data_IF_832955903201
#
_entry.id   IF_832955903201
#
_cell.length_a   1.000
_cell.length_b   1.000
_cell.length_c   1.000
_cell.angle_alpha   90.00
_cell.angle_beta   90.00
_cell.angle_gamma   90.00
#
_symmetry.space_group_name_H-M   'P 1'
#
loop_
_entity.id
_entity.type
_entity.pdbx_description
1 polymer ?
#
# COMPACT_ATOMS: atom_id res chain seq x y z
N UNK A 1 34.63 -7.47 16.15
CA UNK A 1 33.68 -6.75 15.82
C UNK A 1 33.66 -6.16 14.33
N UNK A 2 32.30 -7.65 14.05
CA UNK A 2 32.13 -7.23 12.67
C UNK A 2 30.55 -7.40 12.27
N UNK A 3 30.40 -6.12 12.20
CA UNK A 3 29.13 -5.56 11.95
C UNK A 3 28.40 -6.30 10.64
N UNK A 4 27.50 -7.04 10.79
CA UNK A 4 27.03 -7.88 9.62
C UNK A 4 26.80 -6.81 8.45
N UNK A 5 27.31 -6.60 7.30
CA UNK A 5 26.79 -5.58 6.64
C UNK A 5 25.45 -6.36 5.81
N UNK A 6 24.40 -6.26 6.44
CA UNK A 6 22.95 -6.72 5.40
C UNK A 6 23.30 -6.64 3.91
N UNK A 7 23.99 -7.76 3.53
CA UNK A 7 24.23 -7.41 2.26
C UNK A 7 22.47 -7.61 1.06
N UNK A 8 22.08 -6.73 0.78
CA UNK A 8 21.09 -6.02 -0.23
C UNK A 8 21.01 -7.11 -1.06
N UNK A 9 20.07 -8.39 -0.93
CA UNK A 9 19.88 -9.64 -1.63
C UNK A 9 18.60 -9.03 -2.50
N UNK A 10 18.68 -9.60 -4.34
CA UNK A 10 17.33 -9.04 -5.41
C UNK A 10 17.08 -10.85 -4.36
N UNK A 11 15.40 -10.14 -4.10
CA UNK A 11 14.57 -11.31 -4.05
C UNK A 11 13.46 -11.59 -5.33
N UNK A 12 13.26 -10.57 -6.17
CA UNK A 12 12.64 -10.61 -7.85
C UNK A 12 13.10 -9.43 -8.95
N UNK A 13 13.24 -10.03 -9.81
CA UNK A 13 13.13 -9.00 -10.89
C UNK A 13 11.72 -9.08 -12.02
N UNK A 14 11.47 -7.68 -12.43
CA UNK A 14 10.63 -8.02 -13.45
C UNK A 14 10.60 -6.73 -14.24
N UNK A 15 9.72 -6.72 -16.07
CA UNK A 15 9.50 -5.94 -16.67
C UNK A 15 8.05 -5.81 -16.53
N UNK A 16 7.53 -4.35 -17.52
CA UNK A 16 6.20 -4.32 -18.03
C UNK A 16 6.09 -4.90 -19.06
N UNK A 17 5.34 -6.00 -19.39
CA UNK A 17 4.51 -6.59 -20.34
C UNK A 17 3.82 -5.47 -21.14
N UNK A 18 3.85 -4.26 -21.09
CA UNK A 18 2.89 -3.43 -21.49
C UNK A 18 2.93 -3.29 -23.58
N UNK A 19 1.62 -3.39 -24.31
CA UNK A 19 1.91 -3.48 -25.24
C UNK A 19 2.40 -1.93 -25.92
N UNK A 20 1.93 -1.36 -25.29
CA UNK A 20 2.17 0.41 -25.52
C UNK A 20 3.66 0.58 -25.75
N UNK A 21 4.69 -0.10 -25.27
CA UNK A 21 6.19 -0.34 -25.58
C UNK A 21 6.11 -0.68 -27.03
N UNK A 22 5.53 -1.47 -27.72
CA UNK A 22 5.57 -1.68 -29.08
C UNK A 22 5.09 -0.13 -29.72
N UNK A 23 4.18 -0.10 -29.01
CA UNK A 23 3.47 1.21 -30.53
C UNK A 23 4.33 2.27 -30.26
N UNK A 24 4.90 2.83 -29.07
CA UNK A 24 6.33 3.78 -28.81
C UNK A 24 7.24 3.33 -29.55
N UNK A 25 7.63 2.15 -30.03
CA UNK A 25 8.85 1.47 -30.49
C UNK A 25 9.75 1.24 -29.57
N UNK A 26 9.66 0.72 -28.48
CA UNK A 26 10.21 0.18 -27.61
C UNK A 26 10.95 1.50 -26.61
N UNK A 27 10.42 2.60 -27.13
CA UNK A 27 11.02 3.65 -26.65
C UNK A 27 10.65 3.77 -24.84
N UNK A 28 10.05 3.31 -23.89
CA UNK A 28 9.64 3.22 -22.63
C UNK A 28 9.81 1.39 -21.98
N UNK A 29 10.34 1.53 -21.36
CA UNK A 29 10.11 -0.10 -21.02
C UNK A 29 10.71 0.03 -19.38
N UNK A 30 9.62 -0.03 -18.49
CA UNK A 30 9.89 -0.39 -17.04
C UNK A 30 10.40 -1.78 -16.24
N UNK A 31 11.29 -1.26 -15.57
CA UNK A 31 12.01 -2.41 -14.95
C UNK A 31 11.61 -2.51 -13.56
N UNK A 32 11.54 -3.04 -12.52
CA UNK A 32 11.03 -3.28 -11.73
C UNK A 32 11.74 -4.22 -11.00
N UNK A 33 12.59 -3.93 -9.32
CA UNK A 33 13.25 -4.69 -8.52
C UNK A 33 13.24 -4.72 -6.91
N UNK A 34 13.13 -5.94 -6.84
CA UNK A 34 12.81 -6.58 -5.33
C UNK A 34 13.91 -6.87 -4.63
N UNK A 35 14.29 -5.68 -3.73
CA UNK A 35 15.30 -6.64 -2.59
C UNK A 35 14.84 -7.01 -1.43
N UNK A 36 15.55 -7.46 -0.62
CA UNK A 36 15.48 -7.12 0.79
C UNK A 36 14.99 -6.08 1.85
N UNK A 37 15.37 -5.25 1.04
CA UNK A 37 15.10 -3.54 1.72
C UNK A 37 14.67 -2.84 0.95
N UNK A 38 14.21 -2.72 -0.34
CA UNK A 38 13.71 -1.65 -1.19
C UNK A 38 13.31 -2.41 -2.56
N UNK A 39 12.09 -1.58 -3.26
CA UNK A 39 11.41 -2.38 -3.88
C UNK A 39 11.76 -0.66 -5.25
N UNK A 40 12.60 -1.06 -6.51
CA UNK A 40 12.89 -0.15 -7.60
C UNK A 40 11.97 0.14 -8.80
N UNK A 41 11.84 1.09 -8.79
CA UNK A 41 11.16 1.44 -10.12
C UNK A 41 12.43 1.93 -11.11
N UNK A 42 12.56 1.56 -12.27
CA UNK A 42 13.47 1.65 -13.09
C UNK A 42 13.02 2.25 -14.68
N UNK A 43 12.80 3.63 -14.98
CA UNK A 43 12.41 3.86 -16.21
C UNK A 43 13.59 3.91 -17.58
N UNK A 44 13.46 2.89 -18.25
CA UNK A 44 14.62 2.70 -18.86
C UNK A 44 14.18 3.36 -20.91
N UNK A 45 14.58 4.53 -21.18
CA UNK A 45 14.67 4.89 -22.83
C UNK A 45 15.67 6.08 -23.01
N UNK A 46 15.72 5.91 -24.46
CA UNK A 46 16.82 6.93 -25.02
C UNK A 46 16.50 8.10 -24.39
N UNK A 47 16.94 8.65 -23.78
CA UNK A 47 17.40 10.07 -23.18
C UNK A 47 16.77 10.50 -21.85
N UNK A 48 16.16 9.52 -20.76
CA UNK A 48 15.26 9.66 -19.57
C UNK A 48 15.75 8.00 -19.00
N UNK A 49 16.32 8.70 -17.54
CA UNK A 49 16.57 7.62 -16.89
C UNK A 49 15.98 7.90 -15.75
N UNK A 50 14.78 6.86 -15.19
CA UNK A 50 14.42 7.56 -13.70
C UNK A 50 14.07 6.88 -12.89
N UNK A 51 15.27 6.84 -12.04
CA UNK A 51 15.33 5.51 -11.01
C UNK A 51 14.53 5.85 -9.51
N UNK A 52 13.44 5.55 -8.93
CA UNK A 52 12.53 5.32 -7.80
C UNK A 52 12.92 4.61 -7.01
N UNK A 53 13.21 4.84 -5.52
CA UNK A 53 13.39 3.73 -4.62
C UNK A 53 12.19 3.76 -3.67
N UNK A 54 11.90 2.56 -3.42
CA UNK A 54 10.81 3.05 -1.71
C UNK A 54 11.51 1.86 -0.85
N UNK A 55 11.78 2.65 0.08
CA UNK A 55 11.85 1.65 1.09
C UNK A 55 10.93 0.37 1.57
N UNK A 56 10.79 -0.28 2.09
CA UNK A 56 9.42 -1.53 2.09
C UNK A 56 9.16 -1.34 3.41
N UNK A 57 9.80 -0.82 4.13
CA UNK A 57 8.91 -0.76 5.72
C UNK A 57 8.13 0.25 5.43
N UNK A 58 8.33 1.44 4.23
CA UNK A 58 7.26 2.13 4.18
C UNK A 58 6.00 1.45 3.15
N UNK A 59 6.16 1.00 2.94
CA UNK A 59 5.02 -0.28 2.17
C UNK A 59 3.80 -0.14 3.07
N UNK A 60 2.65 0.28 2.90
CA UNK A 60 1.74 -0.40 3.99
C UNK A 60 0.69 -1.63 3.38
N UNK A 61 0.18 -1.96 2.09
CA UNK A 61 -0.94 -2.87 1.58
C UNK A 61 -0.42 -2.73 0.26
N UNK A 62 -0.90 -3.95 -0.23
CA UNK A 62 -0.50 -4.57 -1.60
C UNK A 62 -1.22 -5.10 -2.53
N UNK A 63 -1.85 -4.33 -3.22
CA UNK A 63 -3.38 -4.93 -3.89
C UNK A 63 -2.94 -5.42 -5.21
N UNK A 64 -3.80 -6.27 -6.21
CA UNK A 64 -4.09 -6.29 -7.53
C UNK A 64 -5.14 -6.36 -7.99
N UNK A 65 -4.43 -5.54 -9.42
CA UNK A 65 -5.75 -5.43 -10.50
C UNK A 65 -5.76 -5.80 -11.85
N UNK A 66 -6.53 -6.55 -12.58
CA UNK A 66 -6.45 -7.18 -13.59
C UNK A 66 -7.93 -7.12 -14.21
N UNK A 67 -7.89 -6.78 -15.69
CA UNK A 67 -9.09 -7.21 -16.25
C UNK A 67 -9.28 -8.76 -16.42
N UNK A 68 -10.26 -8.71 -16.59
CA UNK A 68 -10.91 -10.72 -17.35
C UNK A 68 -9.67 -10.92 -18.54
N UNK A 69 -9.91 -10.47 -19.00
CA UNK A 69 -8.55 -10.85 -20.55
C UNK A 69 -7.64 -10.58 -19.91
N UNK A 70 -6.54 -9.74 -19.17
CA UNK A 70 -5.75 -9.76 -18.63
C UNK A 70 -5.25 -11.05 -18.03
N UNK A 71 -6.43 -11.15 -16.66
CA UNK A 71 -6.56 -12.74 -16.12
C UNK A 71 -6.11 -14.01 -16.59
N UNK A 72 -6.55 -14.05 -17.93
CA UNK A 72 -6.30 -15.21 -18.93
C UNK A 72 -4.82 -15.29 -19.26
N UNK A 73 -4.32 -13.90 -19.67
CA UNK A 73 -3.10 -14.12 -19.93
C UNK A 73 -1.94 -14.08 -18.50
N UNK A 74 -2.60 -14.01 -17.00
CA UNK A 74 -1.87 -13.80 -16.00
C UNK A 74 -1.52 -12.86 -15.85
N UNK A 75 -1.35 -11.80 -16.95
CA UNK A 75 -0.88 -10.27 -16.64
C UNK A 75 -1.60 -9.21 -15.33
N UNK A 76 -1.09 -8.21 -15.25
CA UNK A 76 -1.81 -6.73 -14.58
C UNK A 76 -1.26 -6.57 -13.67
N UNK A 77 -1.63 -5.58 -13.06
CA UNK A 77 -1.05 -4.69 -12.05
C UNK A 77 -0.66 -4.73 -10.47
N UNK A 78 -0.03 -4.37 -10.21
CA UNK A 78 0.33 -4.63 -8.43
C UNK A 78 0.37 -2.99 -8.11
N UNK A 79 -0.66 -2.64 -7.16
CA UNK A 79 -0.65 -1.41 -6.60
C UNK A 79 -0.15 -1.27 -4.87
N UNK A 80 1.26 -0.97 -5.45
CA UNK A 80 1.66 -0.61 -3.92
C UNK A 80 1.58 0.43 -3.09
N UNK A 81 0.61 0.54 -1.92
CA UNK A 81 0.26 1.78 -1.17
C UNK A 81 1.81 1.84 -0.16
N UNK A 82 2.55 3.13 -0.22
CA UNK A 82 3.31 3.43 0.54
C UNK A 82 2.96 4.98 1.31
N UNK A 83 3.20 4.97 2.49
CA UNK A 83 3.14 5.90 3.53
C UNK A 83 4.65 6.55 3.95
N UNK A 84 4.78 7.72 3.19
CA UNK A 84 5.72 8.80 3.30
C UNK A 84 6.16 9.55 4.95
N UNK A 85 7.54 9.52 4.73
CA UNK A 85 7.75 10.64 6.18
C UNK A 85 6.98 11.73 5.91
N UNK A 86 5.97 12.07 7.52
CA UNK A 86 5.42 13.07 7.11
C UNK A 86 3.59 12.40 7.20
N UNK A 87 3.18 11.10 6.62
CA UNK A 87 1.87 10.91 6.84
C UNK A 87 1.49 10.67 5.27
N UNK A 88 1.85 11.55 4.46
CA UNK A 88 1.75 11.56 3.22
C UNK A 88 1.67 9.63 2.64
N UNK A 89 0.33 9.38 1.78
CA UNK A 89 -0.16 8.50 1.09
C UNK A 89 0.02 8.55 -0.16
N UNK A 90 0.78 7.75 -0.95
CA UNK A 90 0.58 7.67 -1.96
C UNK A 90 0.51 6.22 -2.91
N UNK A 91 0.37 5.84 -4.18
CA UNK A 91 0.32 4.11 -4.18
C UNK A 91 1.20 4.02 -5.80
N UNK A 92 2.00 3.52 -5.58
CA UNK A 92 3.25 2.93 -7.02
C UNK A 92 2.49 2.02 -7.37
N UNK A 93 2.74 1.74 -8.52
CA UNK A 93 2.09 0.65 -9.66
C UNK A 93 3.02 -0.04 -10.24
N UNK A 94 2.99 -1.10 -10.09
CA UNK A 94 4.07 -2.27 -10.90
C UNK A 94 3.18 -2.47 -12.22
N UNK A 95 3.19 -2.11 -13.79
CA UNK A 95 2.19 -2.29 -14.54
C UNK A 95 2.36 -3.19 -15.49
N UNK A 96 1.41 -3.61 -15.45
CA UNK A 96 1.48 -5.12 -16.80
C UNK A 96 2.42 -6.62 -16.11
N UNK A 97 2.10 -6.73 -14.84
CA UNK A 97 3.37 -7.52 -14.55
C UNK A 97 2.52 -9.38 -14.54
N UNK A 98 3.47 -10.24 -14.94
CA UNK A 98 3.19 -11.24 -15.05
C UNK A 98 3.13 -11.79 -13.83
N UNK A 99 1.63 -12.91 -13.41
CA UNK A 99 1.61 -13.87 -12.36
C UNK A 99 1.60 -12.65 -11.15
N UNK A 100 0.49 -11.15 -11.33
CA UNK A 100 0.54 -10.38 -10.53
C UNK A 100 0.50 -10.55 -8.66
N UNK A 101 0.16 -11.73 -8.40
CA UNK A 101 -1.24 -12.01 -7.45
C UNK A 101 0.28 -12.85 -6.38
N UNK A 102 1.13 -13.38 -7.32
CA UNK A 102 2.20 -14.22 -6.55
C UNK A 102 3.27 -13.17 -6.66
N UNK A 103 3.80 -11.92 -7.39
CA UNK A 103 4.75 -10.50 -6.93
C UNK A 103 4.02 -10.12 -5.66
N UNK A 104 2.98 -9.79 -5.83
CA UNK A 104 1.76 -9.34 -4.45
C UNK A 104 2.19 -9.98 -3.14
N UNK A 105 2.18 -11.33 -3.23
CA UNK A 105 2.56 -12.25 -2.25
C UNK A 105 4.29 -12.59 -1.52
N UNK A 106 4.63 -12.17 -2.75
CA UNK A 106 6.38 -11.92 -2.38
C UNK A 106 7.01 -10.57 -1.86
N UNK A 107 6.56 -9.61 -2.32
CA UNK A 107 6.52 -8.38 -1.91
C UNK A 107 5.57 -8.56 -0.11
N UNK A 108 4.55 -8.74 0.06
CA UNK A 108 3.88 -8.87 1.41
C UNK A 108 4.95 -9.47 2.43
N UNK A 109 5.30 -10.72 1.39
CA UNK A 109 5.70 -11.61 2.35
C UNK A 109 7.16 -10.98 2.77
N UNK A 110 8.06 -10.40 2.16
CA UNK A 110 9.38 -9.40 1.91
C UNK A 110 9.35 -8.10 3.36
N UNK A 111 8.19 -7.71 2.79
CA UNK A 111 7.71 -6.60 3.58
C UNK A 111 7.66 -7.15 5.27
N UNK A 112 6.95 -7.99 5.72
CA UNK A 112 6.54 -8.46 6.59
C UNK A 112 8.31 -9.38 7.50
N UNK A 113 9.05 -10.16 6.24
CA UNK A 113 10.42 -10.03 6.96
C UNK A 113 11.34 -8.63 7.58
N UNK A 114 11.71 -7.80 6.85
CA UNK A 114 11.40 -6.47 7.22
C UNK A 114 10.74 -5.89 8.43
N UNK A 115 9.96 -6.03 8.58
CA UNK A 115 9.38 -5.37 9.44
C UNK A 115 9.66 -6.18 11.15
N UNK A 116 9.67 -7.49 11.36
CA UNK A 116 10.00 -8.19 12.09
C UNK A 116 11.42 -8.06 12.61
N UNK A 117 12.52 -7.69 11.63
CA UNK A 117 13.81 -7.50 11.62
C UNK A 117 14.23 -5.89 12.08
N UNK A 118 13.37 -4.86 11.83
CA UNK A 118 13.27 -3.56 12.18
C UNK A 118 12.74 -3.68 13.89
N UNK A 119 12.00 -4.66 14.12
CA UNK A 119 11.18 -4.36 15.64
C UNK A 119 12.51 -5.44 16.42
N UNK A 120 13.14 -6.17 16.02
CA UNK A 120 13.84 -6.92 16.56
C UNK A 120 14.82 -6.11 17.13
N UNK A 121 15.72 -5.50 16.04
CA UNK A 121 16.54 -4.63 16.29
C UNK A 121 16.10 -3.71 17.45
N UNK A 122 15.22 -2.84 17.35
CA UNK A 122 14.41 -1.88 18.12
C UNK A 122 14.65 -2.14 19.78
N UNK A 123 14.18 -3.64 20.05
CA UNK A 123 14.15 -4.41 21.24
C UNK A 123 15.80 -4.59 21.68
N UNK A 124 16.33 -4.85 20.59
CA UNK A 124 17.42 -5.33 21.16
C UNK A 124 18.50 -3.81 21.73
N UNK A 125 18.27 -2.82 20.73
CA UNK A 125 18.73 -1.25 21.29
C UNK A 125 17.97 -0.83 22.81
N UNK A 126 17.23 -1.21 23.07
CA UNK A 126 16.15 -0.66 24.09
C UNK A 126 16.54 -1.67 25.13
N UNK A 127 17.32 -2.41 24.99
CA UNK A 127 18.03 -3.35 26.04
C UNK A 127 19.11 -3.03 26.23
N UNK A 128 19.72 -3.04 25.28
CA UNK A 128 21.06 -2.26 26.02
C UNK A 128 21.57 -1.67 26.74
N UNK A 129 20.56 0.01 26.00
CA UNK A 129 20.10 1.12 26.94
C UNK A 129 19.66 0.86 28.53
N UNK A 130 18.75 0.05 28.37
CA UNK A 130 18.33 -0.59 29.61
C UNK A 130 19.34 -0.96 30.82
N UNK A 131 20.41 -1.71 30.23
CA UNK A 131 21.23 -2.67 30.88
C UNK A 131 22.26 -1.54 31.51
N UNK A 132 22.46 -0.59 30.58
CA UNK A 132 23.30 0.81 30.76
C UNK A 132 22.99 1.83 32.18
N UNK A 133 21.48 1.75 32.31
CA UNK A 133 21.01 2.41 33.15
C UNK A 133 21.06 1.69 34.64
N UNK A 134 21.15 0.35 34.80
CA UNK A 134 21.36 -0.34 35.77
C UNK A 134 22.35 -0.25 36.85
N UNK A 135 23.88 -0.08 36.30
CA UNK A 135 25.18 0.36 36.87
C UNK A 135 25.45 1.45 37.30
N UNK A 136 24.96 2.59 36.85
CA UNK A 136 25.00 4.36 38.05
C UNK A 136 23.59 4.36 38.66
N UNK A 137 23.42 3.74 39.54
CA UNK A 137 22.74 4.11 41.03
C UNK A 137 23.19 4.22 41.97
N UNK A 138 24.33 4.21 42.69
CA UNK A 138 24.88 4.09 44.06
C UNK A 138 23.68 4.94 44.91
N UNK A 139 23.64 3.80 46.22
CA UNK A 139 22.53 4.31 47.65
C UNK A 139 21.41 4.65 47.50
N UNK A 140 20.66 3.77 47.89
CA UNK A 140 19.27 4.15 48.32
C UNK A 140 19.49 4.31 49.62
N UNK A 141 18.97 5.53 50.10
CA UNK A 141 18.93 5.85 51.59
C UNK A 141 17.46 5.22 52.53
N UNK A 142 17.67 4.63 53.32
CA UNK A 142 16.60 3.80 54.05
C UNK A 142 16.24 4.93 54.97
N UNK A 143 14.69 5.47 54.62
CA UNK A 143 13.95 5.93 55.74
C UNK A 143 13.12 5.08 56.32
N UNK A 144 13.58 4.82 57.88
CA UNK A 144 12.71 3.64 58.51
C UNK A 144 11.33 4.50 59.38
N UNK A 145 10.55 3.55 58.59
CA UNK A 145 9.11 3.69 60.07
C UNK A 145 7.81 4.64 59.31
N UNK A 146 6.53 3.71 59.31
CA UNK A 146 5.18 3.77 59.40
C UNK A 146 4.35 3.35 58.69
N UNK A 147 3.58 2.25 58.47
CA UNK A 147 2.24 1.98 58.79
C UNK A 147 1.27 2.47 59.60
N UNK A 148 -0.20 2.28 59.70
CA UNK A 148 -1.03 2.16 58.08
C UNK A 148 -2.23 3.29 58.60
N UNK A 149 -2.93 3.71 57.37
CA UNK A 149 -4.05 3.79 57.34
C UNK A 149 -5.24 3.41 56.39
N UNK A 150 -5.90 2.43 56.69
CA UNK A 150 -7.18 2.32 56.18
C UNK A 150 -8.34 3.36 56.03
N UNK A 151 -8.76 3.56 55.09
CA UNK A 151 -10.16 4.06 54.84
C UNK A 151 -10.83 3.17 53.59
N UNK A 152 -11.89 2.73 54.08
CA UNK A 152 -12.96 2.12 53.14
C UNK A 152 -14.07 3.20 53.07
N UNK A 153 -14.42 3.10 52.29
CA UNK A 153 -16.27 3.92 51.88
C UNK A 153 -16.29 3.36 50.18
N UNK A 154 -16.80 2.43 50.09
CA UNK A 154 -18.47 2.33 50.61
C UNK A 154 -18.97 3.12 49.25
N UNK A 155 -19.75 2.22 47.75
CA UNK A 155 -21.01 3.02 47.38
C UNK A 155 -20.37 3.97 45.86
N UNK A 156 -20.49 3.70 44.40
CA UNK A 156 -22.34 3.34 43.87
C UNK A 156 -22.31 2.90 42.98
N UNK A 157 -22.89 1.71 42.46
CA UNK A 157 -23.16 1.16 41.77
C UNK A 157 -24.25 1.96 41.06
N UNK A 158 -24.09 2.52 39.92
CA UNK A 158 -25.57 2.75 39.25
C UNK A 158 -25.40 2.09 37.68
N UNK A 159 -27.13 2.14 36.81
CA UNK A 159 -27.43 1.15 36.13
C UNK A 159 -27.36 1.81 34.25
N UNK A 160 -26.89 1.05 33.57
CA UNK A 160 -27.01 1.07 32.40
C UNK A 160 -28.39 1.17 32.00
N UNK A 161 -29.32 1.40 30.92
CA UNK A 161 -28.84 1.62 29.23
C UNK A 161 -30.19 2.63 28.81
N UNK A 162 -29.74 3.22 27.36
CA UNK A 162 -29.87 1.82 26.11
C UNK A 162 -28.75 2.64 25.26
N UNK A 163 -28.73 1.17 23.84
CA UNK A 163 -28.03 1.48 23.20
C UNK A 163 -29.00 2.55 21.85
N UNK A 164 -28.50 3.11 21.14
CA UNK A 164 -28.80 3.95 20.14
C UNK A 164 -28.52 2.93 18.79
N UNK A 165 -29.55 2.34 18.18
CA UNK A 165 -29.69 2.13 17.40
C UNK A 165 -29.59 3.12 15.70
N UNK A 166 -28.57 3.01 14.98
CA UNK A 166 -28.30 3.96 13.40
C UNK A 166 -29.66 3.63 13.08
N UNK A 167 -30.04 4.70 12.45
CA UNK A 167 -31.75 5.37 12.35
C UNK A 167 -31.30 4.95 10.86
N UNK A 168 -31.35 3.73 10.50
CA UNK A 168 -31.21 3.41 8.55
C UNK A 168 -32.44 4.21 7.90
N UNK A 169 -32.41 5.44 7.92
CA UNK A 169 -33.18 6.37 6.71
C UNK A 169 -33.06 5.79 5.53
N UNK A 170 -33.23 4.97 4.73
CA UNK A 170 -33.86 4.70 3.31
C UNK A 170 -33.83 6.33 2.59
N UNK A 171 -32.35 6.35 2.04
CA UNK A 171 -32.45 7.11 0.22
C UNK A 171 -32.96 6.31 -0.63
N UNK A 172 -33.89 6.16 -1.06
CA UNK A 172 -34.63 5.79 -2.49
C UNK A 172 -33.48 6.33 -3.69
N UNK A 173 -33.29 5.21 -4.02
CA UNK A 173 -32.41 5.55 -5.49
C UNK A 173 -33.59 6.01 -6.33
N UNK A 174 -33.08 7.52 -6.72
CA UNK A 174 -33.56 7.78 -7.85
C UNK A 174 -33.04 7.45 -8.77
N UNK A 175 -34.11 6.62 -9.81
CA UNK A 175 -33.74 5.82 -10.75
C UNK A 175 -33.42 7.48 -11.35
N UNK A 176 -31.98 7.46 -11.54
CA UNK A 176 -31.31 8.73 -12.54
C UNK A 176 -31.61 8.19 -13.99
N UNK A 177 -32.49 8.79 -14.88
CA UNK A 177 -32.24 8.76 -16.66
C UNK A 177 -31.29 9.06 -16.84
N UNK A 178 -30.53 8.27 -17.16
CA UNK A 178 -28.83 8.83 -17.97
C UNK A 178 -29.41 9.67 -19.06
N UNK A 179 -29.33 11.31 -18.79
CA UNK A 179 -29.29 12.46 -19.79
C UNK A 179 -28.22 12.43 -20.84
N UNK A 180 -28.56 12.85 -22.04
CA UNK A 180 -27.41 12.76 -22.74
C UNK A 180 -26.40 13.53 -22.31
N UNK A 181 -26.48 14.46 -21.42
CA UNK A 181 -25.22 15.46 -20.95
C UNK A 181 -24.37 14.47 -20.06
N UNK A 182 -24.83 13.45 -19.60
CA UNK A 182 -24.29 12.49 -18.90
C UNK A 182 -23.47 11.58 -19.68
N UNK A 183 -24.06 11.18 -20.72
CA UNK A 183 -23.41 10.72 -21.50
C UNK A 183 -22.31 11.04 -22.36
N UNK A 184 -22.28 12.31 -22.56
CA UNK A 184 -21.38 13.08 -23.10
C UNK A 184 -19.99 13.09 -21.67
N UNK A 185 -20.30 13.00 -20.70
CA UNK A 185 -19.70 13.32 -19.39
C UNK A 185 -18.55 11.82 -18.97
N UNK A 186 -19.52 10.60 -19.88
CA UNK A 186 -19.07 9.65 -19.54
C UNK A 186 -18.29 8.82 -20.87
N UNK A 187 -18.49 9.40 -21.93
CA UNK A 187 -17.61 9.07 -23.21
C UNK A 187 -16.20 10.19 -22.61
N UNK A 188 -16.42 11.38 -22.13
CA UNK A 188 -14.84 12.13 -22.14
C UNK A 188 -14.14 11.44 -20.67
N UNK A 189 -14.62 10.79 -19.90
CA UNK A 189 -14.07 10.03 -18.77
C UNK A 189 -13.60 8.41 -19.42
N UNK A 190 -14.37 8.14 -19.98
CA UNK A 190 -13.96 6.87 -20.88
C UNK A 190 -12.65 7.20 -21.55
N UNK A 191 -12.12 8.18 -22.36
CA UNK A 191 -11.31 8.82 -23.17
C UNK A 191 -9.83 8.76 -22.15
N UNK A 192 -10.11 9.67 -20.79
CA UNK A 192 -9.11 9.99 -20.15
C UNK A 192 -8.48 8.50 -19.67
N UNK A 193 -10.01 7.70 -19.20
CA UNK A 193 -9.20 6.02 -19.04
C UNK A 193 -8.32 5.22 -20.06
N UNK A 194 -9.25 5.25 -21.22
CA UNK A 194 -8.34 5.01 -22.53
C UNK A 194 -6.30 5.47 -22.41
N UNK A 195 -6.36 6.32 -22.64
CA UNK A 195 -5.34 7.46 -22.37
C UNK A 195 -4.42 7.23 -21.33
N UNK A 196 -4.83 6.81 -20.00
CA UNK A 196 -4.55 6.46 -19.31
C UNK A 196 -3.99 4.62 -18.73
N UNK A 197 -4.23 4.19 -20.31
CA UNK A 197 -4.20 2.74 -20.12
C UNK A 197 -4.60 1.81 -19.45
N UNK A 198 -6.02 2.31 -18.64
CA UNK A 198 -6.58 1.28 -18.17
C UNK A 198 -7.85 0.37 -19.01
N UNK A 199 -8.68 1.05 -20.03
CA UNK A 199 -9.04 0.79 -20.89
C UNK A 199 -8.72 0.24 -22.41
N UNK A 200 -9.02 -0.64 -22.70
CA UNK A 200 -8.03 -0.99 -24.16
C UNK A 200 -8.97 -0.31 -25.09
N UNK A 201 -8.36 -0.19 -26.27
CA UNK A 201 -8.89 0.40 -27.83
C UNK A 201 -10.08 0.04 -28.22
N UNK A 202 -10.31 -1.05 -28.03
CA UNK A 202 -11.51 -2.12 -28.39
C UNK A 202 -12.82 -2.13 -27.40
N UNK A 203 -12.35 -1.56 -26.48
CA UNK A 203 -13.44 -1.56 -25.17
C UNK A 203 -13.96 0.05 -25.11
N UNK A 204 -12.78 0.88 -25.42
CA UNK A 204 -13.72 2.19 -25.96
C UNK A 204 -14.41 2.26 -26.79
N UNK A 205 -14.19 2.06 -28.17
CA UNK A 205 -14.99 1.67 -29.10
C UNK A 205 -16.77 1.11 -28.83
N UNK A 206 -16.24 -0.22 -27.83
CA UNK A 206 -17.88 -1.16 -27.94
C UNK A 206 -18.24 -0.10 -27.23
N UNK A 207 -18.18 0.73 -25.59
CA UNK A 207 -18.89 1.24 -24.91
C UNK A 207 -19.17 2.70 -25.44
N UNK A 208 -18.53 2.95 -26.25
CA UNK A 208 -18.78 4.77 -27.18
C UNK A 208 -19.57 4.68 -27.56
N UNK A 209 -19.84 3.11 -29.02
CA UNK A 209 -21.13 2.57 -29.69
C UNK A 209 -22.25 2.75 -28.52
N UNK A 210 -22.15 1.44 -27.51
CA UNK A 210 -23.37 1.49 -26.77
C UNK A 210 -23.74 2.79 -26.30
N UNK A 211 -22.83 3.58 -26.02
CA UNK A 211 -23.20 5.18 -25.34
C UNK A 211 -23.70 5.88 -26.31
N UNK A 212 -23.60 5.66 -27.32
CA UNK A 212 -23.76 6.54 -28.58
C UNK A 212 -25.81 5.97 -28.94
N UNK A 213 -25.77 4.92 -29.51
CA UNK A 213 -26.99 4.19 -29.60
C UNK A 213 -27.98 4.56 -28.24
N UNK A 214 -28.05 4.82 -27.47
CA UNK A 214 -28.37 4.92 -26.10
C UNK A 214 -29.22 6.52 -26.06
N UNK A 215 -28.24 6.93 -26.90
CA UNK A 215 -28.36 8.97 -27.65
C UNK A 215 -29.86 9.08 -28.05
#
# INVERSE_FOLDING_TARGET
MTVHSGHEQIVWEGESRNVTARATGGRFTLHYRLTTHYLYFETGGIGLTKQEQVPLINVQDVDVSQTLLQKRQRIGNVLVHIVRSGGHRETAVLDSILEPSQVRDLINHTVHQVRIAAHQRQIDEARDLGTHRYEHTGQIPQTPGGHPHLAAAAGHLQPGPPVQQPNSLQATPAVQATTPEQVMALLKQLGELRDAGVVSPEEFEAKKKDLLDRL
#
